data_IF_523280978624
#
_entry.id   IF_523280978624
#
_cell.length_a   1.000
_cell.length_b   1.000
_cell.length_c   1.000
_cell.angle_alpha   90.00
_cell.angle_beta   90.00
_cell.angle_gamma   90.00
#
_symmetry.space_group_name_H-M   'P 1'
#
loop_
_entity.id
_entity.type
_entity.pdbx_description
1 polymer ?
#
# COMPACT_ATOMS: atom_id res chain seq x y z
N UNK A 1 -16.45 4.64 2.57
CA UNK A 1 -14.94 3.92 2.74
C UNK A 1 -15.00 3.85 4.17
N UNK A 2 -14.37 5.14 4.77
CA UNK A 2 -14.09 4.77 6.15
C UNK A 2 -15.19 4.36 7.29
N UNK A 3 -16.71 4.54 7.06
CA UNK A 3 -17.17 3.68 7.56
C UNK A 3 -18.03 2.29 7.72
N UNK A 4 -16.75 1.88 6.50
CA UNK A 4 -17.13 0.36 6.36
C UNK A 4 -15.76 -0.75 6.73
N UNK A 5 -15.15 0.14 7.05
CA UNK A 5 -13.67 -0.57 7.73
C UNK A 5 -14.31 -0.95 9.23
N UNK A 6 -15.07 0.33 9.84
CA UNK A 6 -15.54 -0.21 11.17
C UNK A 6 -16.37 -0.95 11.78
N UNK A 7 -16.61 -1.80 11.11
CA UNK A 7 -17.75 -3.12 11.21
C UNK A 7 -16.88 -4.11 11.93
N UNK A 8 -15.41 -4.63 12.24
CA UNK A 8 -14.64 -4.99 12.69
C UNK A 8 -14.81 -4.43 14.20
N UNK A 9 -15.08 -4.79 15.23
CA UNK A 9 -14.69 -4.45 16.31
C UNK A 9 -13.05 -5.64 16.67
N UNK A 10 -12.23 -4.78 16.89
CA UNK A 10 -10.69 -5.07 16.80
C UNK A 10 -10.68 -4.45 18.75
N UNK A 11 -10.63 -5.59 19.27
CA UNK A 11 -10.46 -5.25 21.19
C UNK A 11 -8.70 -4.77 21.02
N UNK A 12 -8.68 -3.44 21.68
CA UNK A 12 -7.12 -3.22 22.28
C UNK A 12 -6.89 -3.19 23.59
N UNK A 13 -5.79 -3.57 23.99
CA UNK A 13 -5.32 -3.66 24.96
C UNK A 13 -4.33 -2.85 25.60
N UNK A 14 -4.73 -2.07 26.51
CA UNK A 14 -3.91 -0.33 26.90
C UNK A 14 -2.66 -0.89 27.88
N UNK A 15 -2.68 -1.87 28.62
CA UNK A 15 -1.70 -2.00 29.69
C UNK A 15 -0.21 -2.34 28.92
N UNK A 16 0.34 -1.84 29.65
CA UNK A 16 1.92 -2.22 28.71
C UNK A 16 2.34 -1.34 27.44
N UNK A 17 1.29 -0.53 26.79
CA UNK A 17 1.28 0.34 25.60
C UNK A 17 2.34 1.55 25.91
N UNK A 18 2.60 2.07 27.17
CA UNK A 18 3.79 3.68 27.72
C UNK A 18 5.28 2.61 27.72
N UNK A 19 5.04 1.13 27.56
CA UNK A 19 6.71 0.97 27.87
C UNK A 19 7.26 0.10 26.49
N UNK A 20 6.15 -0.01 25.51
CA UNK A 20 6.36 -0.45 24.43
C UNK A 20 6.33 0.57 23.48
N UNK A 21 6.27 2.27 23.81
CA UNK A 21 6.29 2.74 23.29
C UNK A 21 7.55 4.06 23.51
N UNK A 22 7.82 3.37 25.01
CA UNK A 22 9.12 3.96 24.97
C UNK A 22 10.70 3.11 25.02
N UNK A 23 10.51 1.75 24.76
CA UNK A 23 11.58 0.67 24.51
C UNK A 23 12.77 0.99 25.49
N UNK A 24 12.26 0.76 27.02
CA UNK A 24 12.90 1.11 27.59
C UNK A 24 14.50 -0.24 28.01
N UNK A 25 15.97 0.24 27.63
CA UNK A 25 16.49 -0.76 27.57
C UNK A 25 17.66 -0.56 29.00
N UNK A 26 18.10 -1.71 29.39
CA UNK A 26 18.83 -1.87 30.28
C UNK A 26 20.52 -1.62 30.29
N UNK A 27 20.83 0.10 30.55
CA UNK A 27 21.36 0.41 30.45
C UNK A 27 23.09 0.01 30.38
N UNK A 28 23.04 -0.76 31.43
CA UNK A 28 24.27 -1.69 31.88
C UNK A 28 24.55 -2.71 30.44
N UNK A 29 23.88 -3.00 30.13
CA UNK A 29 24.27 -3.99 28.98
C UNK A 29 24.25 -3.44 27.85
N UNK A 30 23.51 -1.91 27.53
CA UNK A 30 23.94 -1.54 25.84
C UNK A 30 25.26 -1.22 26.48
N UNK A 31 25.63 -0.61 27.47
CA UNK A 31 27.34 -0.32 27.75
C UNK A 31 28.21 -0.93 27.56
N UNK A 32 28.04 -2.52 27.78
CA UNK A 32 28.99 -3.47 27.80
C UNK A 32 28.81 -4.06 26.37
N UNK A 33 27.74 -3.59 25.15
CA UNK A 33 27.64 -4.28 24.07
C UNK A 33 28.74 -3.08 23.08
N UNK A 34 28.29 -1.86 23.78
CA UNK A 34 29.12 -0.61 22.82
C UNK A 34 30.79 -0.68 23.11
N UNK A 35 30.98 -1.35 24.11
CA UNK A 35 32.63 -1.98 24.79
C UNK A 35 32.98 -3.30 24.37
N UNK A 36 31.95 -3.87 23.55
CA UNK A 36 32.56 -5.18 22.90
C UNK A 36 33.58 -5.68 22.17
N UNK A 37 34.32 -6.40 22.30
CA UNK A 37 35.48 -7.00 21.21
C UNK A 37 34.98 -7.21 20.06
N UNK A 38 33.54 -7.65 19.64
CA UNK A 38 32.39 -7.56 18.64
C UNK A 38 32.19 -6.46 18.23
N UNK A 39 33.23 -6.27 17.03
CA UNK A 39 33.02 -4.88 16.42
C UNK A 39 31.21 -4.85 15.36
N UNK A 40 30.75 -5.59 15.21
CA UNK A 40 29.39 -5.65 14.66
C UNK A 40 28.81 -5.03 15.75
N UNK A 41 28.66 -6.24 16.67
CA UNK A 41 27.86 -5.64 18.01
C UNK A 41 27.75 -4.08 18.41
N UNK A 42 29.33 -3.62 18.74
CA UNK A 42 29.56 -2.57 19.39
C UNK A 42 28.84 -1.38 18.21
N UNK A 43 28.91 -1.63 16.73
CA UNK A 43 28.32 -0.77 15.81
C UNK A 43 26.80 -0.44 16.20
N UNK A 44 26.42 -1.47 16.21
CA UNK A 44 24.63 -1.54 16.41
C UNK A 44 24.17 -1.01 17.41
N UNK A 45 24.75 -0.66 18.52
CA UNK A 45 25.03 0.12 19.74
C UNK A 45 25.18 1.41 19.67
N UNK A 46 26.15 1.52 18.63
CA UNK A 46 27.09 2.87 18.85
C UNK A 46 25.93 4.16 19.09
N UNK A 47 25.11 4.33 18.10
CA UNK A 47 23.51 5.60 18.34
C UNK A 47 22.74 5.54 19.37
N UNK A 48 22.81 4.43 19.73
CA UNK A 48 21.49 4.68 21.02
C UNK A 48 21.58 5.78 22.28
N UNK A 49 20.47 6.58 21.65
CA UNK A 49 20.16 7.59 22.49
C UNK A 49 19.45 7.08 23.66
N UNK A 50 19.64 7.38 24.59
CA UNK A 50 18.89 6.71 26.45
C UNK A 50 18.16 8.04 26.65
N UNK A 51 16.45 7.75 26.62
CA UNK A 51 15.83 8.64 26.60
C UNK A 51 15.27 9.15 28.44
N UNK A 52 16.42 8.77 28.83
CA UNK A 52 16.30 9.94 29.97
C UNK A 52 16.81 11.18 30.35
N UNK A 53 15.95 12.00 30.55
CA UNK A 53 16.46 13.80 30.75
C UNK A 53 17.80 13.71 31.51
N UNK A 54 18.73 14.40 31.16
CA UNK A 54 19.86 14.25 31.92
C UNK A 54 19.78 15.60 32.70
N UNK A 55 19.39 15.43 34.09
CA UNK A 55 19.27 16.42 35.29
C UNK A 55 20.40 17.17 35.48
N UNK A 56 21.51 17.66 34.56
CA UNK A 56 22.07 18.74 34.68
C UNK A 56 23.44 18.97 33.80
N UNK A 57 23.54 20.32 33.37
CA UNK A 57 24.89 20.79 32.63
C UNK A 57 24.37 21.61 31.73
N UNK A 58 24.64 22.71 32.04
CA UNK A 58 24.31 23.80 30.75
C UNK A 58 25.64 23.26 29.62
N UNK A 59 25.45 22.86 28.89
CA UNK A 59 26.20 23.16 27.66
C UNK A 59 25.66 22.12 26.37
N UNK A 60 25.84 23.14 25.34
CA UNK A 60 25.31 22.57 23.87
C UNK A 60 23.75 22.08 22.96
N UNK A 61 22.72 23.43 23.19
CA UNK A 61 22.00 23.30 21.61
C UNK A 61 22.04 22.17 20.96
N UNK A 62 22.64 20.72 20.47
CA UNK A 62 22.34 20.45 19.70
C UNK A 62 21.11 18.88 20.16
N UNK A 63 20.76 18.65 21.17
CA UNK A 63 20.15 17.39 21.28
C UNK A 63 19.01 17.36 21.90
N UNK A 64 18.14 18.43 21.40
CA UNK A 64 16.91 18.99 21.67
C UNK A 64 15.62 17.77 20.41
N UNK A 65 16.61 17.02 19.59
CA UNK A 65 15.86 16.11 18.88
C UNK A 65 15.59 14.81 18.95
N UNK A 66 16.06 14.60 20.13
CA UNK A 66 15.82 12.56 20.57
C UNK A 66 15.19 12.42 21.21
N UNK A 67 14.07 12.54 22.12
CA UNK A 67 12.68 12.28 22.53
C UNK A 67 11.46 11.82 21.14
N UNK A 68 12.05 10.99 20.56
CA UNK A 68 11.18 10.43 19.73
C UNK A 68 10.75 9.30 20.34
N UNK A 69 9.62 8.69 20.31
CA UNK A 69 8.90 7.86 20.74
C UNK A 69 8.77 6.49 19.24
N UNK A 70 8.76 5.64 19.75
CA UNK A 70 8.50 4.13 19.39
C UNK A 70 7.52 4.57 17.74
N UNK A 71 6.65 5.18 18.58
CA UNK A 71 5.31 5.74 17.30
C UNK A 71 5.74 6.82 16.45
N UNK A 72 5.99 7.51 17.09
CA UNK A 72 6.63 9.19 16.12
C UNK A 72 7.77 9.03 15.56
N UNK A 73 8.80 7.73 15.85
CA UNK A 73 9.34 7.28 14.49
C UNK A 73 8.90 6.19 13.46
N UNK A 74 7.39 5.63 13.91
CA UNK A 74 6.88 4.71 12.93
C UNK A 74 6.03 5.88 12.41
N UNK A 75 5.71 6.70 12.74
CA UNK A 75 4.50 7.96 12.04
C UNK A 75 5.25 8.16 11.06
N UNK A 76 6.55 9.20 11.04
CA UNK A 76 7.35 9.31 10.34
C UNK A 76 7.90 8.27 8.91
N UNK A 77 8.30 7.61 9.35
CA UNK A 77 8.38 6.34 8.27
C UNK A 77 7.46 5.99 7.70
N UNK A 78 6.00 5.92 7.84
CA UNK A 78 4.90 5.53 7.39
C UNK A 78 4.65 6.86 6.39
N UNK A 79 4.91 8.15 6.66
CA UNK A 79 4.47 9.42 5.95
C UNK A 79 5.43 9.34 4.67
N UNK A 80 6.43 9.22 5.35
CA UNK A 80 7.74 9.42 3.70
C UNK A 80 7.46 7.92 2.90
N UNK A 81 6.82 6.77 3.49
CA UNK A 81 6.68 5.90 2.50
C UNK A 81 5.09 5.74 1.83
N UNK A 82 4.49 6.83 2.23
CA UNK A 82 3.08 7.04 1.55
C UNK A 82 3.11 7.99 0.96
N UNK A 83 4.44 9.16 0.84
CA UNK A 83 4.40 10.10 -0.19
C UNK A 83 5.01 9.45 -1.45
N UNK A 84 6.08 8.19 -1.47
CA UNK A 84 6.14 6.77 -2.51
C UNK A 84 5.32 6.71 -3.33
N UNK A 85 4.15 6.26 -2.75
CA UNK A 85 3.26 4.94 -3.26
C UNK A 85 2.00 5.34 -3.81
N UNK A 86 2.22 7.29 -4.07
CA UNK A 86 0.73 7.95 -4.83
C UNK A 86 0.47 7.23 -6.03
N UNK A 87 1.30 6.61 -6.47
CA UNK A 87 0.64 6.25 -8.09
C UNK A 87 1.39 4.50 -8.08
N UNK A 88 0.63 3.50 -7.26
CA UNK A 88 0.84 2.24 -7.54
C UNK A 88 -0.10 1.58 -7.67
N UNK A 89 -0.02 0.12 -8.15
CA UNK A 89 -0.69 -0.75 -8.54
C UNK A 89 -0.93 -1.96 -6.98
N UNK A 90 -2.81 -1.98 -7.12
CA UNK A 90 -2.97 -2.88 -6.03
C UNK A 90 -3.31 -3.85 -6.35
N UNK A 91 -2.50 -4.98 -5.68
CA UNK A 91 -2.82 -6.44 -5.52
C UNK A 91 -3.63 -6.35 -4.11
N UNK A 92 -4.80 -7.30 -4.49
CA UNK A 92 -5.17 -7.53 -2.57
C UNK A 92 -5.34 -9.77 -3.10
N UNK A 93 -4.65 -9.40 -1.80
CA UNK A 93 -4.66 -11.38 -1.49
C UNK A 93 -5.76 -11.68 -0.65
N UNK A 94 -6.41 -12.66 -0.87
CA UNK A 94 -7.63 -13.27 0.04
C UNK A 94 -7.37 -14.17 0.83
N UNK A 95 -7.70 -14.68 1.89
CA UNK A 95 -7.44 -15.96 2.79
C UNK A 95 -8.81 -16.99 2.40
N UNK A 96 -8.44 -17.99 1.73
CA UNK A 96 -9.90 -18.72 1.19
C UNK A 96 -10.32 -19.46 2.60
N UNK A 97 -9.58 -19.66 4.21
CA UNK A 97 -10.09 -20.65 4.76
C UNK A 97 -9.58 -20.21 6.44
N UNK A 98 -10.04 -20.03 7.10
CA UNK A 98 -9.31 -19.98 8.96
C UNK A 98 -8.66 -21.46 8.91
N UNK A 99 -8.66 -22.81 8.46
CA UNK A 99 -7.93 -24.08 8.59
C UNK A 99 -6.72 -24.44 7.80
N UNK A 100 -6.29 -23.40 7.27
CA UNK A 100 -4.80 -23.34 6.29
C UNK A 100 -5.13 -24.71 5.52
N UNK A 101 -6.28 -25.08 5.23
CA UNK A 101 -6.23 -26.28 4.40
C UNK A 101 -6.31 -25.83 2.54
N UNK A 102 -5.18 -26.19 1.82
CA UNK A 102 -5.37 -26.05 0.72
C UNK A 102 -6.74 -26.65 -0.18
N UNK A 103 -7.13 -25.61 -1.07
CA UNK A 103 -8.24 -26.04 -1.91
C UNK A 103 -10.06 -26.08 -1.35
N UNK A 104 -9.60 -25.52 -0.39
CA UNK A 104 -11.52 -25.49 0.30
C UNK A 104 -11.10 -23.74 0.79
N UNK A 105 -12.55 -23.28 0.40
CA UNK A 105 -12.68 -21.79 0.21
C UNK A 105 -14.05 -21.61 0.81
N UNK A 106 -14.07 -20.50 2.22
CA UNK A 106 -15.51 -20.21 2.60
C UNK A 106 -15.91 -18.90 1.98
N UNK A 107 -16.99 -18.94 1.43
CA UNK A 107 -17.46 -18.27 0.60
C UNK A 107 -17.73 -16.79 1.90
N UNK A 108 -18.24 -17.05 2.69
CA UNK A 108 -18.67 -16.25 3.93
C UNK A 108 -17.45 -15.36 4.68
N UNK A 109 -16.37 -15.44 4.79
CA UNK A 109 -15.28 -14.86 4.89
C UNK A 109 -14.82 -14.07 3.57
N UNK A 110 -14.61 -14.87 2.66
CA UNK A 110 -13.90 -14.19 1.27
C UNK A 110 -15.36 -12.99 1.25
N UNK A 111 -16.68 -12.81 1.21
CA UNK A 111 -17.15 -11.96 0.85
C UNK A 111 -16.76 -10.95 1.91
N UNK A 112 -16.70 -11.31 2.94
CA UNK A 112 -16.53 -10.41 4.61
C UNK A 112 -15.23 -9.73 3.92
N UNK A 113 -14.23 -10.47 3.52
CA UNK A 113 -12.94 -9.69 2.76
C UNK A 113 -13.14 -8.60 1.79
N UNK A 114 -13.60 -8.90 0.95
CA UNK A 114 -14.24 -7.94 -0.33
C UNK A 114 -14.77 -7.03 0.02
N UNK A 115 -15.69 -7.04 1.13
CA UNK A 115 -16.52 -5.82 1.55
C UNK A 115 -15.30 -4.83 2.91
N UNK A 116 -14.50 -5.61 3.58
CA UNK A 116 -14.16 -4.70 4.50
C UNK A 116 -13.04 -4.13 3.52
N UNK A 117 -11.98 -4.70 2.57
CA UNK A 117 -11.20 -4.39 1.56
C UNK A 117 -11.80 -3.29 0.44
N UNK A 118 -13.08 -2.87 0.66
CA UNK A 118 -13.71 -2.01 -0.29
C UNK A 118 -13.63 -2.30 -1.99
N UNK A 119 -13.65 -3.29 -2.24
CA UNK A 119 -13.62 -4.02 -3.11
C UNK A 119 -14.77 -3.87 -4.28
N UNK A 120 -15.88 -4.30 -3.29
CA UNK A 120 -17.28 -3.79 -3.94
C UNK A 120 -17.67 -2.37 -4.09
N UNK A 121 -17.47 -1.76 -3.27
CA UNK A 121 -17.49 -0.46 -3.77
C UNK A 121 -16.89 0.28 -5.15
N UNK A 122 -15.28 -0.21 -5.16
CA UNK A 122 -14.96 0.11 -6.46
C UNK A 122 -15.20 -0.83 -7.43
N UNK A 123 -15.79 -2.09 -7.32
CA UNK A 123 -16.52 -2.51 -9.17
C UNK A 123 -17.63 -1.96 -9.24
N UNK A 124 -18.10 -1.50 -8.32
CA UNK A 124 -19.49 -0.81 -8.66
C UNK A 124 -19.72 0.84 -9.30
N UNK A 125 -17.84 1.42 -9.20
CA UNK A 125 -18.02 2.43 -9.61
C UNK A 125 -18.50 2.58 -11.57
N UNK A 126 -18.58 3.39 -12.11
CA UNK A 126 -19.41 3.40 -13.51
C UNK A 126 -17.74 4.39 -14.10
N UNK A 127 -16.90 3.48 -13.77
CA UNK A 127 -15.44 3.03 -14.72
C UNK A 127 -15.30 2.30 -15.62
N UNK A 128 -14.62 2.49 -17.02
CA UNK A 128 -14.21 1.46 -17.58
C UNK A 128 -12.80 1.01 -16.98
N UNK A 129 -13.12 -0.24 -16.37
CA UNK A 129 -11.51 -0.86 -15.91
C UNK A 129 -10.66 -1.16 -17.23
N UNK A 130 -11.25 -1.74 -17.68
CA UNK A 130 -10.77 -2.27 -19.03
C UNK A 130 -10.31 -0.88 -19.77
N UNK A 131 -8.36 -0.67 -20.33
CA UNK A 131 -7.97 0.41 -21.10
C UNK A 131 -6.95 -0.45 -21.74
N UNK A 132 -7.92 -0.95 -22.83
CA UNK A 132 -7.25 -1.50 -24.16
C UNK A 132 -6.44 -0.87 -24.87
N UNK A 133 -5.11 -0.73 -25.63
CA UNK A 133 -4.57 0.00 -26.30
C UNK A 133 -5.25 0.22 -27.45
N UNK A 134 -5.14 0.94 -28.47
CA UNK A 134 -6.23 1.50 -29.56
C UNK A 134 -5.39 0.50 -30.89
N UNK A 135 -4.11 0.26 -30.91
CA UNK A 135 -3.25 -0.65 -31.93
C UNK A 135 -4.49 -2.33 -31.78
N UNK A 136 -4.10 -2.47 -30.41
CA UNK A 136 -4.28 -4.07 -30.23
C UNK A 136 -5.98 -3.93 -30.39
N UNK A 137 -7.26 -3.35 -30.05
CA UNK A 137 -8.70 -2.95 -30.35
C UNK A 137 -8.75 -3.48 -31.50
N UNK A 138 -7.64 -2.56 -32.73
CA UNK A 138 -7.73 -2.11 -34.33
C UNK A 138 -7.23 -3.89 -34.81
N UNK A 139 -6.58 -4.62 -34.18
CA UNK A 139 -5.99 -5.55 -34.69
C UNK A 139 -6.95 -7.03 -34.26
N UNK A 140 -7.82 -6.80 -33.04
CA UNK A 140 -8.49 -7.81 -32.49
C UNK A 140 -9.97 -7.44 -32.87
N UNK A 141 -10.07 -6.57 -33.25
CA UNK A 141 -12.36 -6.03 -33.67
C UNK A 141 -11.77 -6.12 -35.08
N UNK A 142 -10.91 -5.84 -35.76
CA UNK A 142 -10.70 -6.07 -37.17
C UNK A 142 -11.47 -7.34 -38.25
N UNK A 143 -11.42 -8.43 -37.80
CA UNK A 143 -12.52 -9.27 -38.36
C UNK A 143 -14.08 -9.19 -38.22
N UNK A 144 -14.16 -8.36 -37.08
CA UNK A 144 -16.00 -7.93 -36.62
C UNK A 144 -16.69 -7.11 -37.86
N UNK A 145 -15.35 -6.19 -38.65
CA UNK A 145 -15.82 -5.41 -39.69
C UNK A 145 -15.11 -4.97 -40.34
N UNK A 146 -14.07 -5.62 -41.39
CA UNK A 146 -13.33 -5.85 -42.39
C UNK A 146 -13.62 -4.26 -43.67
N UNK A 147 -14.68 -4.30 -43.58
CA UNK A 147 -14.61 -2.87 -44.51
C UNK A 147 -14.61 -2.01 -43.91
N UNK A 148 -14.67 -1.47 -42.34
CA UNK A 148 -14.66 -0.25 -41.63
C UNK A 148 -13.15 0.23 -41.77
N UNK A 149 -12.13 -0.86 -41.76
CA UNK A 149 -10.81 -0.17 -42.11
C UNK A 149 -10.24 -0.94 -43.33
N UNK A 150 -10.33 -0.15 -44.29
CA UNK A 150 -9.44 -0.50 -45.50
C UNK A 150 -7.77 -0.72 -45.67
N UNK A 151 -6.91 -1.84 -45.89
CA UNK A 151 -5.89 -2.04 -46.31
C UNK A 151 -5.37 -1.13 -46.76
N UNK A 152 -5.23 -0.41 -47.98
CA UNK A 152 -4.79 0.15 -48.61
C UNK A 152 -4.25 1.85 -48.04
N UNK A 153 -4.81 2.19 -46.78
CA UNK A 153 -4.89 3.25 -46.58
C UNK A 153 -4.55 3.14 -45.13
N UNK A 154 -3.08 4.05 -45.11
CA UNK A 154 -2.43 4.23 -43.17
C UNK A 154 -3.55 5.11 -42.51
N UNK A 155 -4.56 3.96 -41.53
CA UNK A 155 -5.44 5.30 -40.35
C UNK A 155 -4.68 4.84 -39.08
N UNK A 156 -4.55 6.00 -38.74
CA UNK A 156 -4.32 6.11 -36.91
C UNK A 156 -5.06 5.37 -36.12
N UNK A 157 -4.24 4.40 -35.32
CA UNK A 157 -5.36 3.48 -34.76
C UNK A 157 -5.83 4.12 -34.08
N UNK A 158 -6.06 5.56 -33.19
CA UNK A 158 -7.11 6.38 -32.85
C UNK A 158 -8.65 6.83 -33.30
N UNK A 159 -8.11 7.21 -34.72
CA UNK A 159 -9.21 7.30 -36.03
C UNK A 159 -9.71 6.28 -36.45
N UNK A 160 -9.03 5.16 -36.53
CA UNK A 160 -9.51 3.57 -37.10
C UNK A 160 -10.69 3.08 -35.80
N UNK A 161 -10.50 3.12 -34.62
CA UNK A 161 -11.26 2.96 -33.18
C UNK A 161 -12.46 3.89 -33.05
N UNK A 162 -12.49 5.21 -33.84
CA UNK A 162 -13.44 6.11 -33.29
C UNK A 162 -15.07 5.61 -34.93
N UNK A 163 -14.82 4.75 -35.93
CA UNK A 163 -15.61 4.33 -36.80
C UNK A 163 -16.45 3.26 -36.08
N UNK A 164 -17.90 3.49 -36.18
CA UNK A 164 -18.40 2.14 -35.45
C UNK A 164 -18.59 1.26 -36.00
N UNK A 165 -18.06 0.50 -35.43
CA UNK A 165 -18.44 -1.12 -35.55
C UNK A 165 -19.50 -1.30 -35.22
N UNK A 166 -20.25 -2.58 -35.58
CA UNK A 166 -21.48 -3.14 -35.37
C UNK A 166 -21.93 -3.76 -33.41
N UNK A 167 -20.40 -3.36 -33.09
CA UNK A 167 -20.14 -3.85 -31.28
C UNK A 167 -20.30 -2.94 -31.12
N UNK A 168 -21.32 -2.35 -30.36
CA UNK A 168 -21.24 -0.87 -29.65
C UNK A 168 -20.55 -1.18 -28.39
N UNK A 169 -19.47 -0.99 -28.70
CA UNK A 169 -18.18 -0.40 -27.42
C UNK A 169 -18.45 1.23 -27.65
N UNK A 170 -19.16 1.20 -26.17
CA UNK A 170 -19.58 2.23 -25.87
C UNK A 170 -18.17 3.37 -25.87
N UNK A 171 -17.63 3.86 -26.63
CA UNK A 171 -16.21 4.57 -26.82
C UNK A 171 -16.88 6.13 -27.39
N UNK A 172 -17.98 6.59 -26.98
CA UNK A 172 -18.18 8.05 -27.27
C UNK A 172 -17.71 9.13 -26.19
N UNK A 173 -16.46 9.49 -26.38
CA UNK A 173 -15.91 10.56 -25.62
C UNK A 173 -14.86 10.61 -24.43
N UNK A 174 -13.67 10.75 -24.78
CA UNK A 174 -12.82 10.96 -23.46
C UNK A 174 -13.18 12.12 -22.88
N UNK A 175 -13.61 12.30 -21.51
CA UNK A 175 -13.31 12.37 -20.17
C UNK A 175 -13.78 11.84 -19.65
N UNK A 176 -12.78 10.90 -18.32
CA UNK A 176 -13.30 10.00 -17.11
C UNK A 176 -13.03 8.97 -17.52
#
# INVERSE_FOLDING_TARGET
MVDFILTLQVPYNIIGCLDKNNDPLNKMVVLCFQKSSNKLLACLYENYVDSDPKTGGKEKRKQAASFQSVSQLQKENLNKLMTNLRCTHFVLCLIPNETKTPGIMDAFMVLHQLRCNGVLEGICRKGFPNRIIYVEFKQCHRILNPHAIPDDVFVDSRKATEKPQPVQVWTHQGVI
#
